data_IF_245303193558
#
_entry.id   IF_245303193558
#
_cell.length_a   1.000
_cell.length_b   1.000
_cell.length_c   1.000
_cell.angle_alpha   90.00
_cell.angle_beta   90.00
_cell.angle_gamma   90.00
#
_symmetry.space_group_name_H-M   'P 1'
#
loop_
_entity.id
_entity.type
_entity.pdbx_description
1 polymer ?
#
# COMPACT_ATOMS: atom_id res chain seq x y z
N UNK A 1 17.85 -22.00 3.36
CA UNK A 1 17.24 -22.01 2.60
C UNK A 1 15.58 -22.21 2.40
N UNK A 2 15.58 -23.32 3.21
CA UNK A 2 14.08 -23.84 3.19
C UNK A 2 13.10 -22.74 4.49
N UNK A 3 13.58 -22.82 5.68
CA UNK A 3 13.27 -21.80 6.45
C UNK A 3 12.76 -20.20 6.04
N UNK A 4 13.80 -19.51 5.06
CA UNK A 4 13.53 -18.52 4.63
C UNK A 4 12.02 -18.45 3.35
N UNK A 5 12.16 -19.42 2.72
CA UNK A 5 10.95 -19.95 1.97
C UNK A 5 9.86 -19.96 2.52
N UNK A 6 9.91 -20.52 3.62
CA UNK A 6 8.51 -21.10 4.04
C UNK A 6 8.12 -19.71 5.09
N UNK A 7 8.87 -18.67 5.45
CA UNK A 7 8.80 -17.29 5.92
C UNK A 7 8.35 -16.54 4.71
N UNK A 8 8.93 -16.59 3.36
CA UNK A 8 8.27 -16.41 2.56
C UNK A 8 6.87 -16.18 2.18
N UNK A 9 6.52 -17.40 2.14
CA UNK A 9 5.03 -17.88 1.78
C UNK A 9 4.28 -17.83 2.68
N UNK A 10 4.51 -18.01 4.17
CA UNK A 10 3.54 -17.34 4.95
C UNK A 10 3.67 -15.88 4.65
N UNK A 11 4.61 -14.67 4.30
CA UNK A 11 3.86 -13.76 4.35
C UNK A 11 2.53 -13.36 3.08
N UNK A 12 3.51 -14.25 2.16
CA UNK A 12 2.23 -14.04 1.10
C UNK A 12 1.01 -14.70 1.02
N UNK A 13 0.98 -15.16 2.12
CA UNK A 13 -0.44 -15.51 2.91
C UNK A 13 -1.26 -14.94 3.61
N UNK A 14 -0.29 -14.43 4.46
CA UNK A 14 -1.12 -13.35 5.88
C UNK A 14 -1.36 -11.80 4.45
N UNK A 15 -0.25 -11.28 3.55
CA UNK A 15 -1.14 -10.08 2.45
C UNK A 15 -1.99 -10.82 1.92
N UNK A 16 -2.61 -11.95 1.29
CA UNK A 16 -3.56 -12.33 0.76
C UNK A 16 -4.52 -11.97 1.61
N UNK A 17 -4.40 -12.79 2.89
CA UNK A 17 -5.96 -12.34 3.89
C UNK A 17 -6.15 -11.06 4.14
N UNK A 18 -5.39 -10.20 4.39
CA UNK A 18 -5.53 -8.35 4.64
C UNK A 18 -6.26 -8.08 3.52
N UNK A 19 -5.91 -8.70 2.14
CA UNK A 19 -6.76 -8.04 0.97
C UNK A 19 -7.65 -8.97 0.93
N UNK A 20 -8.23 -9.63 0.98
CA UNK A 20 -9.30 -10.68 0.61
C UNK A 20 -10.78 -9.70 0.45
N UNK A 21 -12.01 -11.05 0.20
CA UNK A 21 -13.22 -10.43 -0.29
C UNK A 21 -13.84 -9.34 0.92
N UNK A 22 -13.73 -9.56 2.35
CA UNK A 22 -14.30 -8.76 3.37
C UNK A 22 -13.66 -7.50 3.26
N UNK A 23 -12.25 -7.64 2.73
CA UNK A 23 -11.59 -6.18 2.74
C UNK A 23 -12.08 -5.08 2.00
N UNK A 24 -12.16 -5.88 0.33
CA UNK A 24 -13.01 -5.12 -0.69
C UNK A 24 -14.46 -4.58 -0.51
N UNK A 25 -15.27 -6.03 -0.13
CA UNK A 25 -16.77 -5.59 0.34
C UNK A 25 -17.07 -4.21 1.76
N UNK A 26 -16.06 -3.95 2.44
CA UNK A 26 -15.66 -2.84 3.10
C UNK A 26 -16.22 -1.51 2.62
N UNK A 27 -14.81 -1.36 1.76
CA UNK A 27 -15.09 -0.47 0.93
C UNK A 27 -15.84 -0.15 -0.43
N UNK A 28 -16.57 -1.34 -1.50
CA UNK A 28 -17.28 -1.54 -1.96
C UNK A 28 -18.79 -0.34 -1.31
N UNK A 29 -18.98 -1.42 -0.43
CA UNK A 29 -20.54 -0.68 0.67
C UNK A 29 -20.34 0.75 1.01
N UNK A 30 -19.27 1.29 0.82
CA UNK A 30 -19.26 2.88 1.02
C UNK A 30 -19.02 3.65 0.23
N UNK A 31 -19.95 3.05 -1.56
CA UNK A 31 -19.22 3.53 -2.82
C UNK A 31 -17.96 3.82 -3.46
N UNK A 32 -16.90 2.93 -2.87
CA UNK A 32 -15.66 3.19 -3.20
C UNK A 32 -14.52 2.26 -3.45
N UNK A 33 -13.33 2.24 -4.35
CA UNK A 33 -12.91 1.52 -4.46
C UNK A 33 -11.64 1.57 -3.64
N UNK A 34 -11.27 0.08 -3.63
CA UNK A 34 -10.05 -0.02 -3.06
C UNK A 34 -9.10 0.84 -3.03
N UNK A 35 -8.07 0.95 -2.19
CA UNK A 35 -6.59 1.45 -2.99
C UNK A 35 -6.34 0.57 -3.89
N UNK A 36 -5.75 -1.08 -3.85
CA UNK A 36 -5.48 -1.83 -5.13
C UNK A 36 -6.45 -1.85 -6.40
N UNK A 37 -7.61 -1.13 -6.41
CA UNK A 37 -8.42 -1.15 -7.37
C UNK A 37 -8.22 0.11 -7.86
N UNK A 38 -8.15 1.44 -7.08
CA UNK A 38 -7.60 2.33 -7.66
C UNK A 38 -6.42 2.42 -8.58
N UNK A 39 -5.45 1.81 -8.01
CA UNK A 39 -3.95 1.64 -8.58
C UNK A 39 -4.43 0.75 -10.18
N UNK A 40 -5.05 -0.28 -9.74
CA UNK A 40 -5.30 -0.38 -10.70
C UNK A 40 -6.25 0.15 -12.39
N UNK A 41 -7.11 1.09 -12.09
CA UNK A 41 -7.81 1.87 -12.96
C UNK A 41 -6.47 2.27 -13.20
N UNK A 42 -5.72 3.21 -12.38
CA UNK A 42 -4.57 4.46 -12.86
C UNK A 42 -4.03 3.69 -13.99
N UNK A 43 -3.31 2.96 -13.92
CA UNK A 43 -2.13 2.05 -15.09
C UNK A 43 -2.49 1.76 -16.10
N UNK A 44 -1.97 1.60 -16.87
CA UNK A 44 -1.95 0.42 -18.03
C UNK A 44 -1.89 -1.06 -18.01
N UNK A 45 -2.68 -1.59 -18.23
CA UNK A 45 -2.68 -3.02 -17.41
C UNK A 45 -1.62 -3.93 -17.85
N UNK A 46 -1.03 -4.66 -16.75
CA UNK A 46 0.78 -5.18 -16.12
C UNK A 46 1.37 -4.58 -16.16
N UNK A 47 1.58 -3.64 -15.81
CA UNK A 47 2.94 -2.54 -15.58
C UNK A 47 2.80 -2.25 -14.62
N UNK A 48 2.23 -2.13 -13.49
CA UNK A 48 2.55 -1.03 -12.16
C UNK A 48 3.52 -2.56 -11.45
N UNK A 49 4.09 -1.85 -11.07
CA UNK A 49 5.42 -3.00 -10.13
C UNK A 49 5.14 -2.20 -8.83
N UNK A 50 4.76 -2.94 -7.45
CA UNK A 50 4.89 -2.80 -6.18
C UNK A 50 6.10 -2.43 -5.60
N UNK A 51 6.41 -1.30 -4.91
CA UNK A 51 7.47 -1.49 -4.23
C UNK A 51 7.32 -1.50 -2.35
N UNK A 52 7.99 -2.04 -1.76
CA UNK A 52 7.54 -2.36 -0.25
C UNK A 52 6.25 -3.12 0.10
N UNK A 53 5.87 -3.91 -0.83
CA UNK A 53 4.26 -4.43 -0.35
C UNK A 53 4.44 -5.34 0.94
N UNK A 54 5.56 -5.97 1.35
CA UNK A 54 6.02 -6.84 2.76
C UNK A 54 6.35 -5.81 3.57
N UNK A 55 6.52 -4.58 3.92
CA UNK A 55 7.32 -4.09 4.18
C UNK A 55 6.01 -4.40 5.92
N UNK A 56 6.71 -4.69 6.78
CA UNK A 56 5.88 -5.00 8.57
C UNK A 56 5.54 -3.62 9.06
N UNK A 57 4.48 -3.69 9.32
CA UNK A 57 4.24 -2.65 10.35
C UNK A 57 3.22 -3.31 12.05
N UNK A 58 4.10 -2.48 12.80
CA UNK A 58 3.20 -2.60 13.86
C UNK A 58 2.90 -1.42 14.96
N UNK A 59 1.42 -1.37 15.10
CA UNK A 59 0.88 -0.23 15.86
C UNK A 59 0.37 -1.20 17.40
N UNK A 60 0.90 -0.23 18.51
CA UNK A 60 0.66 -0.56 19.85
C UNK A 60 -0.54 0.59 20.09
N UNK A 61 -1.90 0.39 20.64
CA UNK A 61 -2.45 1.33 20.90
C UNK A 61 -3.14 0.68 22.12
N UNK A 62 -3.61 0.90 23.60
CA UNK A 62 -3.93 0.52 24.70
C UNK A 62 -3.96 -0.95 24.65
N UNK A 63 -2.63 -1.03 24.68
CA UNK A 63 -1.99 -2.53 25.27
C UNK A 63 -2.55 -3.79 23.72
N UNK A 64 -3.12 -3.17 22.46
CA UNK A 64 -2.81 -4.09 21.71
C UNK A 64 -2.06 -3.69 21.12
N UNK A 65 -1.30 -4.60 20.04
CA UNK A 65 -0.61 -4.42 18.98
C UNK A 65 -1.08 -4.77 17.87
N UNK A 66 -1.62 -3.95 16.76
CA UNK A 66 -1.82 -4.27 15.48
C UNK A 66 -0.84 -4.71 14.50
N UNK A 67 -0.53 -5.88 13.45
CA UNK A 67 0.25 -6.20 12.82
C UNK A 67 -0.25 -6.31 11.34
N UNK A 68 0.41 -5.65 10.35
CA UNK A 68 -0.24 -4.95 9.14
C UNK A 68 1.26 -5.42 8.00
N UNK A 69 1.05 -5.47 7.12
CA UNK A 69 2.00 -5.38 6.02
C UNK A 69 1.78 -4.06 4.88
N UNK A 70 2.74 -3.38 4.48
CA UNK A 70 2.13 -2.40 3.81
C UNK A 70 2.00 -1.58 4.51
N UNK A 71 1.40 -0.85 5.26
CA UNK A 71 1.73 0.08 6.86
C UNK A 71 0.50 0.69 6.02
N UNK A 72 -0.69 0.77 5.34
CA UNK A 72 -1.76 1.26 4.92
C UNK A 72 -1.55 2.02 3.61
N UNK A 73 -0.59 1.76 2.98
CA UNK A 73 -0.37 2.28 1.70
C UNK A 73 0.28 1.45 0.45
N UNK A 74 -0.43 1.25 -0.97
CA UNK A 74 -0.01 0.74 -1.83
C UNK A 74 1.39 1.97 -3.03
N UNK A 75 2.65 0.98 -2.80
CA UNK A 75 3.33 2.58 -3.39
C UNK A 75 3.70 1.31 -4.43
N UNK A 76 4.55 2.55 -5.66
CA UNK A 76 5.04 1.86 -6.67
C UNK A 76 5.09 2.43 -7.92
N UNK A 77 5.22 1.67 -9.06
CA UNK A 77 5.53 2.72 -10.69
C UNK A 77 4.76 1.88 -11.58
N UNK A 78 4.39 2.56 -12.83
CA UNK A 78 4.04 1.91 -14.01
C UNK A 78 3.75 2.77 -15.08
N UNK A 79 3.28 2.16 -16.17
CA UNK A 79 2.90 3.12 -17.07
C UNK A 79 1.30 3.96 -16.90
N UNK A 80 1.27 5.55 -17.55
CA UNK A 80 -0.17 5.64 -18.03
C UNK A 80 0.03 5.99 -19.07
N UNK A 81 -0.66 5.66 -20.11
CA UNK A 81 -0.78 6.15 -21.53
C UNK A 81 0.84 5.88 -21.94
N UNK A 82 1.44 4.59 -21.55
CA UNK A 82 3.20 4.36 -21.78
C UNK A 82 4.20 5.59 -21.14
N UNK A 83 3.51 6.56 -20.48
CA UNK A 83 4.31 7.44 -19.76
C UNK A 83 4.55 6.84 -18.23
N UNK A 84 5.84 6.68 -17.43
CA UNK A 84 6.24 5.79 -16.31
C UNK A 84 5.62 7.17 -15.27
N UNK A 85 4.86 6.75 -14.61
CA UNK A 85 4.31 6.99 -13.52
C UNK A 85 4.80 6.71 -11.99
N UNK A 86 5.14 7.32 -10.82
CA UNK A 86 5.18 6.38 -9.58
C UNK A 86 3.73 6.74 -8.76
N UNK A 87 3.50 6.38 -8.03
CA UNK A 87 2.39 6.64 -7.46
C UNK A 87 2.11 6.17 -5.67
N UNK A 88 1.18 6.76 -4.91
CA UNK A 88 1.10 5.81 -3.69
C UNK A 88 -0.35 6.11 -3.75
N UNK A 89 -0.87 4.86 -3.27
CA UNK A 89 -2.93 5.29 -2.46
C UNK A 89 -2.73 4.34 -1.67
N UNK A 90 -3.50 5.14 -0.64
CA UNK A 90 -3.99 5.33 0.78
C UNK A 90 -4.91 4.65 1.11
N UNK A 91 -4.83 3.41 2.24
CA UNK A 91 -5.69 2.38 2.10
C UNK A 91 -6.47 2.59 3.41
N UNK A 92 -7.31 2.97 3.19
CA UNK A 92 -8.81 3.44 4.53
C UNK A 92 -9.04 2.18 5.07
N UNK A 93 -8.84 0.53 5.11
CA UNK A 93 -9.28 -0.21 5.73
C UNK A 93 -7.73 -0.89 6.95
N UNK A 94 -6.71 -0.16 6.33
CA UNK A 94 -5.54 -0.60 7.07
C UNK A 94 -5.16 1.12 8.19
N UNK A 95 -5.42 1.20 9.44
CA UNK A 95 -5.85 1.83 10.18
C UNK A 95 -6.55 3.33 9.97
N UNK A 96 -7.38 3.35 8.93
CA UNK A 96 -8.06 4.25 8.45
C UNK A 96 -7.05 5.40 7.44
N UNK A 97 -5.85 4.38 6.42
CA UNK A 97 -4.74 4.94 5.82
C UNK A 97 -4.44 6.17 6.42
N UNK A 98 -4.07 6.15 8.01
CA UNK A 98 -3.78 6.97 8.52
C UNK A 98 -1.67 6.84 8.57
N UNK A 99 -0.99 7.79 8.57
CA UNK A 99 0.19 8.04 8.26
C UNK A 99 0.85 7.76 9.34
N UNK A 100 1.66 6.96 9.09
CA UNK A 100 2.90 5.98 10.03
C UNK A 100 3.88 6.33 9.90
N UNK A 101 5.02 6.12 10.64
CA UNK A 101 6.71 6.03 10.56
C UNK A 101 6.82 5.20 8.49
N UNK A 102 6.46 3.78 8.77
CA UNK A 102 6.45 2.89 7.89
C UNK A 102 5.90 2.86 6.23
N UNK A 103 4.58 3.91 6.81
CA UNK A 103 3.46 4.50 5.50
C UNK A 103 4.08 6.24 4.78
N UNK A 104 4.55 6.31 6.07
CA UNK A 104 5.69 7.50 5.53
C UNK A 104 6.82 7.39 4.62
N UNK A 105 7.98 6.70 5.10
CA UNK A 105 8.89 6.18 4.33
C UNK A 105 8.76 5.90 3.52
N UNK A 106 7.48 4.66 2.72
CA UNK A 106 7.06 4.42 1.57
C UNK A 106 6.65 5.29 0.70
N UNK A 107 5.63 6.69 1.11
CA UNK A 107 5.77 7.29 0.06
C UNK A 107 7.30 8.45 -0.07
N UNK A 108 7.77 8.16 0.66
CA UNK A 108 9.14 9.40 0.63
C UNK A 108 10.09 8.56 -0.80
N UNK A 109 9.95 7.16 -0.02
CA UNK A 109 11.46 6.40 -1.00
C UNK A 109 10.53 6.43 -2.60
N UNK A 110 9.11 6.27 -3.13
CA UNK A 110 9.02 6.61 -4.32
C UNK A 110 8.82 8.14 -4.62
N UNK A 111 9.19 9.10 -4.12
CA UNK A 111 8.45 10.25 -4.64
C UNK A 111 10.40 10.29 -4.98
N UNK A 112 11.02 10.06 -4.05
CA UNK A 112 12.81 9.68 -4.44
C UNK A 112 12.91 9.25 -5.47
N UNK A 113 12.47 8.20 -6.06
CA UNK A 113 12.70 7.86 -7.19
C UNK A 113 11.95 8.24 -8.41
N UNK A 114 11.13 8.72 -7.74
CA UNK A 114 10.19 9.91 -9.31
C UNK A 114 11.31 10.93 -9.01
N UNK A 115 11.92 11.58 -8.47
CA UNK A 115 12.58 12.83 -8.72
C UNK A 115 14.05 12.31 -9.56
N UNK A 116 14.30 11.44 -8.95
CA UNK A 116 15.59 10.89 -9.63
C UNK A 116 15.42 10.61 -10.69
N UNK A 117 14.35 10.14 -11.66
CA UNK A 117 14.28 9.39 -13.26
C UNK A 117 13.34 10.55 -13.43
N UNK A 118 12.75 12.02 -13.01
CA UNK A 118 12.24 12.98 -13.39
C UNK A 118 10.58 12.43 -14.15
N UNK A 119 10.01 11.47 -13.33
CA UNK A 119 8.96 11.41 -13.40
C UNK A 119 8.25 11.76 -12.43
N UNK A 120 6.39 12.05 -13.16
CA UNK A 120 5.47 12.72 -12.22
C UNK A 120 5.16 11.95 -10.97
N UNK A 121 4.47 12.15 -9.54
CA UNK A 121 3.45 11.57 -9.06
C UNK A 121 2.33 11.96 -8.63
N UNK A 122 1.26 10.46 -8.46
CA UNK A 122 0.28 10.60 -8.11
C UNK A 122 -0.14 10.05 -6.82
N UNK A 123 -0.52 10.88 -6.22
CA UNK A 123 -1.19 10.38 -5.02
C UNK A 123 -2.58 10.19 -4.62
N UNK A 124 -3.17 9.31 -4.35
CA UNK A 124 -4.82 8.67 -4.29
C UNK A 124 -4.58 8.56 -2.87
N UNK A 125 -5.05 9.91 -2.14
CA UNK A 125 -5.49 9.89 -0.84
C UNK A 125 -7.21 9.37 -0.03
N UNK A 126 -7.13 8.66 0.71
CA UNK A 126 -7.71 8.41 1.20
C UNK A 126 -7.47 8.15 2.90
N UNK A 127 -7.49 9.13 3.62
CA UNK A 127 -6.94 8.92 5.23
C UNK A 127 -7.61 9.56 6.31
N UNK A 128 -7.70 9.38 7.18
CA UNK A 128 -8.38 9.94 8.39
C UNK A 128 -7.20 10.76 9.05
N UNK A 129 -6.25 10.59 8.98
CA UNK A 129 -4.76 11.81 9.31
C UNK A 129 -3.53 10.94 9.53
N UNK A 130 -2.89 11.66 10.81
CA UNK A 130 -2.08 10.77 11.15
C UNK A 130 -1.83 10.32 12.19
N UNK A 131 -1.47 9.00 12.84
CA UNK A 131 -0.64 8.18 13.56
C UNK A 131 -0.10 9.20 14.63
N UNK A 132 -0.88 9.08 16.08
CA UNK A 132 0.34 9.65 17.25
C UNK A 132 1.12 8.81 18.16
N UNK A 133 0.93 7.16 17.70
CA UNK A 133 1.26 6.16 18.17
C UNK A 133 2.26 6.10 17.76
#
# INVERSE_FOLDING_TARGET
MRKSFEKFLARQEALARQYGEAYEEKQHNRGKLTARERIEFLFDEGTFEEVDAYSPSATTSFGKTVRSYGDGVITGFGNINGRQVFAYSQDFNVQGGSLGSVHAAKIIKVQDMALKTGSPVVGLIDSGGARIQ
#
